data_IF_491488029726
#
_entry.id   IF_491488029726
#
_cell.length_a   1.000
_cell.length_b   1.000
_cell.length_c   1.000
_cell.angle_alpha   90.00
_cell.angle_beta   90.00
_cell.angle_gamma   90.00
#
_symmetry.space_group_name_H-M   'P 1'
#
loop_
_entity.id
_entity.type
_entity.pdbx_description
1 polymer ?
#
# COMPACT_ATOMS: atom_id res chain seq x y z
N UNK A 1 -23.18 5.75 12.56
CA UNK A 1 -21.69 5.61 12.80
C UNK A 1 -20.76 5.65 11.87
N UNK A 2 -20.33 6.94 11.34
CA UNK A 2 -19.21 7.42 10.50
C UNK A 2 -18.15 6.53 10.50
N UNK A 3 -18.41 5.58 9.40
CA UNK A 3 -16.78 4.24 9.51
C UNK A 3 -15.82 5.07 8.94
N UNK A 4 -14.99 5.17 9.84
CA UNK A 4 -13.70 6.00 9.13
C UNK A 4 -13.31 4.96 7.89
N UNK A 5 -13.43 5.80 6.70
CA UNK A 5 -12.87 4.68 5.43
C UNK A 5 -11.64 4.89 5.45
N UNK A 6 -10.65 5.70 5.92
CA UNK A 6 -9.02 5.76 5.68
C UNK A 6 -8.62 4.42 6.08
N UNK A 7 -8.81 3.78 6.84
CA UNK A 7 -8.53 2.43 7.67
C UNK A 7 -8.55 1.19 6.66
N UNK A 8 -10.25 1.29 6.19
CA UNK A 8 -10.13 -0.16 5.39
C UNK A 8 -8.98 -0.13 3.96
N UNK A 9 -9.45 1.34 3.43
CA UNK A 9 -8.64 1.85 2.02
C UNK A 9 -6.83 2.07 2.36
N UNK A 10 -6.75 2.28 3.03
CA UNK A 10 -5.10 2.09 3.97
C UNK A 10 -4.36 0.53 3.76
N UNK A 11 -5.32 0.26 4.48
CA UNK A 11 -5.28 -1.62 4.67
C UNK A 11 -5.00 -2.33 3.55
N UNK A 12 -6.61 -1.88 2.22
CA UNK A 12 -5.98 -2.36 0.82
C UNK A 12 -4.80 -2.66 0.35
N UNK A 13 -4.28 -1.11 0.29
CA UNK A 13 -3.49 -0.55 -0.70
C UNK A 13 -1.85 -0.67 0.00
N UNK A 14 -1.84 -1.36 1.48
CA UNK A 14 -0.73 -1.91 1.62
C UNK A 14 -0.79 -3.45 1.56
N UNK A 15 -1.85 -4.18 1.96
CA UNK A 15 -1.65 -5.53 1.43
C UNK A 15 -1.89 -5.41 0.32
N UNK A 16 -2.23 -4.90 -0.96
CA UNK A 16 -1.58 -5.44 -1.89
C UNK A 16 -0.07 -5.13 -3.03
N UNK A 17 0.12 -3.60 -2.33
CA UNK A 17 0.95 -3.45 -2.44
C UNK A 17 1.98 -3.86 -2.25
N UNK A 18 2.00 -4.88 -0.48
CA UNK A 18 3.10 -5.98 -0.50
C UNK A 18 3.13 -7.04 -1.16
N UNK A 19 1.72 -7.58 -1.66
CA UNK A 19 1.82 -8.81 -2.59
C UNK A 19 2.98 -8.10 -4.30
N UNK A 20 2.31 -7.11 -4.67
CA UNK A 20 3.10 -6.91 -5.95
C UNK A 20 4.56 -6.68 -6.11
N UNK A 21 4.86 -6.04 -4.65
CA UNK A 21 6.10 -5.91 -3.96
C UNK A 21 6.97 -7.30 -3.83
N UNK A 22 6.32 -8.41 -3.47
CA UNK A 22 6.66 -9.49 -3.31
C UNK A 22 7.06 -10.28 -4.36
N UNK A 23 6.11 -10.04 -5.20
CA UNK A 23 6.05 -10.13 -6.78
C UNK A 23 7.36 -10.01 -7.83
N UNK A 24 6.92 -9.08 -7.59
CA UNK A 24 8.11 -7.96 -7.90
C UNK A 24 9.65 -8.95 -7.79
N UNK A 25 10.24 -9.23 -6.46
CA UNK A 25 10.88 -9.73 -6.18
C UNK A 25 11.52 -11.19 -6.32
N UNK A 26 9.83 -11.72 -6.56
CA UNK A 26 9.86 -13.35 -6.78
C UNK A 26 9.79 -13.51 -8.14
N UNK A 27 9.17 -12.91 -9.03
CA UNK A 27 8.47 -13.01 -10.47
C UNK A 27 10.21 -12.95 -11.39
N UNK A 28 9.95 -13.64 -12.35
CA UNK A 28 10.83 -14.18 -13.49
C UNK A 28 10.83 -12.73 -13.98
N UNK A 29 12.10 -12.36 -14.57
CA UNK A 29 12.42 -11.85 -15.67
C UNK A 29 12.15 -11.73 -16.90
N UNK A 30 11.94 -12.91 -17.20
CA UNK A 30 11.01 -13.33 -18.49
C UNK A 30 9.77 -12.34 -18.98
N UNK A 31 9.01 -11.78 -17.91
CA UNK A 31 8.07 -11.20 -17.86
C UNK A 31 7.96 -9.49 -18.17
N UNK A 32 9.35 -9.02 -17.75
CA UNK A 32 9.31 -7.78 -17.90
C UNK A 32 9.98 -7.52 -19.77
N UNK A 33 9.59 -8.15 -20.02
CA UNK A 33 10.10 -7.92 -21.68
C UNK A 33 8.91 -7.06 -22.10
N UNK A 34 7.90 -7.18 -21.75
CA UNK A 34 6.84 -5.94 -21.81
C UNK A 34 6.48 -4.76 -21.34
N UNK A 35 7.87 -4.69 -20.34
CA UNK A 35 8.00 -3.86 -19.52
C UNK A 35 9.23 -2.55 -19.52
N UNK A 36 9.79 -2.96 -20.70
CA UNK A 36 10.84 -2.81 -21.31
C UNK A 36 12.55 -3.25 -20.07
N UNK A 37 11.88 -4.63 -19.53
CA UNK A 37 13.17 -4.94 -18.14
C UNK A 37 12.95 -4.18 -17.00
N UNK A 38 11.67 -3.34 -17.09
CA UNK A 38 11.59 -2.81 -15.65
C UNK A 38 10.36 -3.85 -14.92
N UNK A 39 11.31 -3.41 -13.34
CA UNK A 39 10.27 -4.25 -12.66
C UNK A 39 9.28 -3.40 -11.90
N UNK A 40 8.00 -3.49 -12.82
CA UNK A 40 6.89 -2.37 -12.37
C UNK A 40 6.10 -2.94 -11.50
N UNK A 41 6.34 -4.07 -11.15
CA UNK A 41 4.89 -4.93 -9.99
C UNK A 41 5.95 -4.40 -8.81
N UNK A 42 7.64 -4.74 -8.36
CA UNK A 42 8.18 -3.96 -7.37
C UNK A 42 8.40 -2.45 -7.11
N UNK A 43 8.06 -1.74 -8.50
CA UNK A 43 7.63 -0.03 -8.35
C UNK A 43 6.41 0.47 -8.14
N UNK A 44 5.52 -0.49 -8.97
CA UNK A 44 4.01 0.25 -8.05
C UNK A 44 3.51 -0.12 -7.07
N UNK A 45 4.46 -1.87 -6.50
CA UNK A 45 4.09 -2.02 -5.25
C UNK A 45 4.68 -1.68 -3.94
N UNK A 46 5.99 -0.49 -4.21
CA UNK A 46 6.56 0.30 -3.30
C UNK A 46 5.48 1.32 -3.24
N UNK A 47 4.79 1.98 -4.32
CA UNK A 47 4.00 3.08 -4.15
C UNK A 47 2.41 2.80 -3.46
N UNK A 48 2.04 1.82 -3.85
CA UNK A 48 1.07 1.02 -3.40
C UNK A 48 0.89 1.22 -1.53
N UNK A 49 2.25 0.12 -1.44
CA UNK A 49 2.26 0.17 -0.19
C UNK A 49 2.77 1.66 1.00
N UNK A 50 3.68 2.47 0.58
CA UNK A 50 3.85 3.55 0.68
C UNK A 50 2.86 4.38 0.86
N UNK A 51 1.45 4.63 0.11
CA UNK A 51 0.20 5.36 0.20
C UNK A 51 -0.42 4.77 0.53
N UNK A 52 -0.74 3.60 1.27
CA UNK A 52 -1.42 2.73 2.11
C UNK A 52 -1.12 3.14 3.59
N UNK A 53 0.41 3.15 4.27
CA UNK A 53 1.05 3.40 4.94
C UNK A 53 0.44 4.72 5.71
N UNK A 54 0.80 5.81 4.55
CA UNK A 54 0.42 7.36 5.11
C UNK A 54 -1.18 7.12 5.25
N UNK A 55 -2.10 6.48 4.45
CA UNK A 55 -3.60 6.53 4.99
C UNK A 55 -3.96 5.88 6.67
N UNK A 56 -2.89 4.83 6.50
CA UNK A 56 -3.16 4.59 7.95
C UNK A 56 -2.50 5.32 9.05
N UNK A 57 -1.47 6.25 9.00
CA UNK A 57 -0.50 6.74 9.35
C UNK A 57 -1.77 7.85 9.68
N UNK A 58 -2.17 8.33 8.82
CA UNK A 58 -3.33 9.96 8.94
C UNK A 58 -4.47 9.33 9.67
N UNK A 59 -4.63 7.63 9.47
CA UNK A 59 -5.89 7.61 10.57
C UNK A 59 -5.96 7.64 12.19
N UNK A 60 -4.77 6.87 12.50
CA UNK A 60 -4.19 7.05 13.99
C UNK A 60 -4.29 8.26 14.78
N UNK A 61 -3.59 9.23 14.00
CA UNK A 61 -3.74 10.58 14.24
C UNK A 61 -5.21 11.77 14.17
N UNK A 62 -6.39 10.86 13.50
CA UNK A 62 -7.32 11.54 14.32
C UNK A 62 -8.36 10.67 15.23
N UNK A 63 -7.54 9.47 16.00
CA UNK A 63 -8.21 9.02 16.51
C UNK A 63 -7.67 9.33 17.83
N UNK A 64 -6.61 10.14 18.08
CA UNK A 64 -5.95 10.62 19.24
C UNK A 64 -6.64 11.92 19.83
N UNK A 65 -7.40 12.41 19.14
CA UNK A 65 -8.22 13.36 20.31
C UNK A 65 -9.53 13.30 20.88
N UNK A 66 -10.11 11.69 21.05
CA UNK A 66 -11.26 11.33 21.90
C UNK A 66 -10.92 10.96 23.03
N UNK A 67 -9.91 11.04 23.79
CA UNK A 67 -9.45 10.71 25.20
C UNK A 67 -9.46 12.28 25.95
N UNK A 68 -10.18 13.09 25.89
CA UNK A 68 -10.39 14.38 26.89
C UNK A 68 -11.33 15.00 26.49
N UNK A 69 -12.89 14.51 27.07
CA UNK A 69 -13.91 15.34 27.21
C UNK A 69 -14.63 13.93 28.43
#
# INVERSE_FOLDING_TARGET
MGLDIRKPIGLLFVILGLTLAVYGLTGDAAQYRKSNGRNINLTWGCVMTAVGGAFLLWSQKGASRSSSQ
#
